data_IF_326361791930
#
_entry.id   IF_326361791930
#
_cell.length_a   1.000
_cell.length_b   1.000
_cell.length_c   1.000
_cell.angle_alpha   90.00
_cell.angle_beta   90.00
_cell.angle_gamma   90.00
#
_symmetry.space_group_name_H-M   'P 1'
#
loop_
_entity.id
_entity.type
_entity.pdbx_description
1 polymer ?
#
# COMPACT_ATOMS: atom_id res chain seq x y z
N UNK A 1 -24.47 -6.01 9.87
CA UNK A 1 -23.87 -5.78 11.15
C UNK A 1 -22.22 -5.88 10.82
N UNK A 2 -21.94 -4.54 10.64
CA UNK A 2 -20.16 -4.83 10.27
C UNK A 2 -19.16 -5.09 11.08
N UNK A 3 -18.18 -5.96 10.24
CA UNK A 3 -17.19 -6.45 10.96
C UNK A 3 -16.57 -5.70 11.88
N UNK A 4 -16.56 -4.29 12.39
CA UNK A 4 -15.99 -3.66 13.10
C UNK A 4 -16.22 -3.84 14.70
N UNK A 5 -17.64 -3.83 14.34
CA UNK A 5 -18.57 -3.81 16.06
C UNK A 5 -18.55 -5.00 16.66
N UNK A 6 -18.37 -6.28 15.67
CA UNK A 6 -18.03 -7.42 16.55
C UNK A 6 -17.00 -7.40 16.66
N UNK A 7 -15.73 -6.94 16.13
CA UNK A 7 -14.00 -6.55 16.37
C UNK A 7 -14.08 -6.39 18.04
N UNK A 8 -15.05 -5.15 18.61
CA UNK A 8 -15.25 -4.30 19.51
C UNK A 8 -16.03 -5.08 20.73
N UNK A 9 -16.58 -5.64 20.33
CA UNK A 9 -17.43 -6.77 21.54
C UNK A 9 -16.59 -8.19 21.42
N UNK A 10 -15.79 -8.84 20.50
CA UNK A 10 -14.70 -9.97 20.99
C UNK A 10 -14.16 -9.03 22.09
N UNK A 11 -13.38 -7.53 21.60
CA UNK A 11 -12.12 -7.10 22.34
C UNK A 11 -12.81 -6.80 23.74
N UNK A 12 -13.45 -6.15 23.71
CA UNK A 12 -14.49 -6.19 24.90
C UNK A 12 -15.02 -7.39 26.25
N UNK A 13 -15.06 -8.82 24.79
CA UNK A 13 -15.08 -9.90 26.02
C UNK A 13 -14.03 -10.20 26.50
N UNK A 14 -13.20 -10.21 25.72
CA UNK A 14 -11.10 -10.50 26.57
C UNK A 14 -11.37 -9.21 27.42
N UNK A 15 -11.52 -8.66 27.65
CA UNK A 15 -11.20 -7.05 28.65
C UNK A 15 -12.63 -7.45 29.96
N UNK A 16 -11.47 -8.65 30.61
CA UNK A 16 -12.29 -8.52 32.08
C UNK A 16 -11.53 -8.11 33.27
N UNK A 17 -10.30 -7.93 32.85
CA UNK A 17 -9.13 -7.63 33.73
C UNK A 17 -8.39 -6.50 33.74
N UNK A 18 -7.73 -5.57 32.70
CA UNK A 18 -6.40 -5.14 32.75
C UNK A 18 -6.63 -4.01 31.55
N UNK A 19 -7.06 -4.25 30.53
CA UNK A 19 -7.19 -3.29 29.26
C UNK A 19 -7.60 -2.09 28.98
N UNK A 20 -9.21 -1.92 29.47
CA UNK A 20 -9.33 -0.53 29.58
C UNK A 20 -8.36 0.38 29.85
N UNK A 21 -7.74 0.52 30.98
CA UNK A 21 -6.85 1.49 31.68
C UNK A 21 -5.40 1.80 31.54
N UNK A 22 -5.15 0.78 30.29
CA UNK A 22 -4.07 1.15 29.47
C UNK A 22 -3.73 1.84 27.95
N UNK A 23 -5.17 1.41 27.75
CA UNK A 23 -5.52 1.76 26.04
C UNK A 23 -6.06 3.39 26.09
N UNK A 24 -5.40 4.16 26.84
CA UNK A 24 -5.31 5.52 26.77
C UNK A 24 -3.81 6.27 25.26
N UNK A 25 -3.78 4.98 24.61
CA UNK A 25 -2.61 4.79 23.97
C UNK A 25 -3.03 5.66 22.71
N UNK A 26 -1.84 6.06 22.11
CA UNK A 26 -2.47 7.18 20.51
C UNK A 26 -2.73 6.40 20.08
N UNK A 27 -2.71 4.90 19.73
CA UNK A 27 -2.77 3.91 18.81
C UNK A 27 -4.09 2.80 19.33
N UNK A 28 -4.81 2.84 18.61
CA UNK A 28 -6.51 2.22 18.81
C UNK A 28 -6.01 1.28 18.06
N UNK A 29 -6.76 -0.26 18.12
CA UNK A 29 -6.69 -1.16 18.09
C UNK A 29 -7.48 -1.36 16.45
N UNK A 30 -8.67 -0.80 17.17
CA UNK A 30 -9.71 -0.67 15.79
C UNK A 30 -9.12 0.25 14.53
N UNK A 31 -8.18 1.42 15.10
CA UNK A 31 -7.59 2.06 13.87
C UNK A 31 -6.35 0.74 13.20
N UNK A 32 -5.64 0.05 14.10
CA UNK A 32 -4.94 -1.38 13.38
C UNK A 32 -6.04 -2.10 12.58
N UNK A 33 -7.03 -2.86 13.07
CA UNK A 33 -7.76 -3.05 12.39
C UNK A 33 -8.46 -2.86 11.11
N UNK A 34 -8.71 -1.30 10.81
CA UNK A 34 -9.34 -0.65 9.93
C UNK A 34 -7.75 -0.58 8.48
N UNK A 35 -6.71 -0.31 9.28
CA UNK A 35 -5.63 -0.08 8.19
C UNK A 35 -5.24 -1.35 7.80
N UNK A 36 -5.30 -2.98 8.65
CA UNK A 36 -5.14 -3.93 8.00
C UNK A 36 -6.28 -4.14 6.90
N UNK A 37 -7.80 -3.94 7.39
CA UNK A 37 -8.89 -4.17 6.05
C UNK A 37 -8.23 -3.02 4.81
N UNK A 38 -7.66 -2.05 4.85
CA UNK A 38 -7.59 -1.15 3.76
C UNK A 38 -6.38 -1.75 3.12
N UNK A 39 -5.21 -2.27 3.89
CA UNK A 39 -4.09 -2.83 2.56
C UNK A 39 -4.49 -3.98 2.26
N UNK A 40 -5.44 -4.80 2.94
CA UNK A 40 -5.81 -6.01 1.78
C UNK A 40 -6.69 -5.19 0.83
N UNK A 41 -7.27 -4.70 0.63
CA UNK A 41 -8.28 -3.85 -0.41
C UNK A 41 -6.83 -3.04 -1.76
N UNK A 42 -6.12 -2.49 -1.04
CA UNK A 42 -4.79 -1.97 -1.40
C UNK A 42 -3.99 -2.48 -2.47
N UNK A 43 -3.38 -3.79 -2.02
CA UNK A 43 -2.73 -4.85 -2.18
C UNK A 43 -3.43 -6.07 -2.84
N UNK A 44 -4.89 -5.96 -3.19
CA UNK A 44 -5.65 -7.04 -3.82
C UNK A 44 -5.25 -7.01 -5.40
N UNK A 45 -4.48 -8.13 -5.99
CA UNK A 45 -4.31 -8.32 -7.25
C UNK A 45 -5.40 -9.32 -7.64
N UNK A 46 -6.12 -8.85 -8.74
CA UNK A 46 -6.78 -10.10 -9.48
C UNK A 46 -5.60 -10.78 -10.26
N UNK A 47 -5.65 -12.44 -9.69
CA UNK A 47 -4.84 -13.77 -10.25
C UNK A 47 -5.51 -14.30 -11.24
N UNK A 48 -6.95 -14.59 -11.75
CA UNK A 48 -8.14 -14.67 -12.71
C UNK A 48 -9.25 -13.98 -12.55
N UNK A 49 -10.40 -14.29 -13.31
CA UNK A 49 -11.43 -13.78 -13.60
C UNK A 49 -12.15 -14.10 -12.66
N UNK A 50 -12.07 -15.43 -11.52
CA UNK A 50 -13.00 -15.40 -10.61
C UNK A 50 -12.45 -15.22 -9.19
N UNK A 51 -10.97 -14.92 -9.44
CA UNK A 51 -10.24 -14.34 -7.86
C UNK A 51 -9.10 -14.09 -7.84
N UNK A 52 -9.25 -12.86 -6.52
CA UNK A 52 -8.83 -11.62 -6.18
C UNK A 52 -7.81 -12.30 -5.40
N UNK A 53 -6.62 -12.24 -5.26
CA UNK A 53 -5.60 -12.57 -4.12
C UNK A 53 -5.00 -11.31 -3.26
N UNK A 54 -5.43 -11.96 -2.07
CA UNK A 54 -5.22 -10.68 -0.84
C UNK A 54 -3.27 -10.74 -0.10
N UNK A 55 -2.68 -10.27 0.50
CA UNK A 55 -1.95 -10.57 0.76
C UNK A 55 -2.03 -11.57 2.27
N UNK A 56 -1.02 -12.30 2.72
CA UNK A 56 -1.58 -13.43 3.85
C UNK A 56 -0.55 -13.10 5.17
N UNK A 57 0.13 -12.00 4.84
CA UNK A 57 1.09 -12.45 5.75
C UNK A 57 1.14 -10.49 6.23
N UNK A 58 1.07 -10.31 7.66
CA UNK A 58 0.76 -8.79 8.00
C UNK A 58 1.85 -8.38 9.16
N UNK A 59 2.67 -7.30 8.90
CA UNK A 59 3.33 -6.99 10.05
C UNK A 59 2.61 -5.50 10.75
N UNK A 60 2.33 -5.29 11.82
CA UNK A 60 2.29 -4.01 12.31
C UNK A 60 3.23 -3.76 13.23
N UNK A 61 3.93 -2.88 12.58
CA UNK A 61 5.14 -1.77 13.60
C UNK A 61 4.62 -1.28 14.21
N UNK A 62 4.67 -0.96 15.89
CA UNK A 62 4.65 0.12 15.96
C UNK A 62 6.25 0.81 16.82
N UNK A 63 5.88 2.16 17.53
CA UNK A 63 6.82 2.78 18.34
C UNK A 63 7.24 1.63 19.59
N UNK A 64 8.41 2.34 20.27
CA UNK A 64 8.77 1.15 21.23
C UNK A 64 7.87 1.09 22.05
N UNK A 65 7.61 2.40 22.69
CA UNK A 65 6.95 2.56 23.90
C UNK A 65 5.70 1.72 23.72
N UNK A 66 4.86 1.66 22.65
CA UNK A 66 3.71 1.33 22.17
C UNK A 66 4.05 -0.19 22.17
N UNK A 67 4.79 -0.46 21.26
CA UNK A 67 4.96 -1.93 21.71
C UNK A 67 5.30 -2.82 22.99
N UNK A 68 6.11 -1.99 23.55
CA UNK A 68 6.83 -2.68 24.91
C UNK A 68 5.02 -2.71 25.95
N UNK A 69 4.06 -1.59 26.02
CA UNK A 69 2.77 -1.62 26.42
C UNK A 69 1.96 -2.98 25.67
N UNK A 70 1.70 -3.33 24.63
CA UNK A 70 1.45 -4.00 23.73
C UNK A 70 2.07 -5.61 23.77
N UNK A 71 3.17 -5.70 23.78
CA UNK A 71 3.88 -6.61 23.65
C UNK A 71 2.93 -8.11 24.62
N UNK A 72 2.35 -8.17 25.94
CA UNK A 72 2.19 -8.96 26.64
C UNK A 72 0.70 -9.62 26.49
N UNK A 73 0.34 -9.28 25.09
CA UNK A 73 -1.14 -9.25 24.74
C UNK A 73 -0.70 -9.68 23.09
N UNK A 74 0.02 -9.45 22.56
CA UNK A 74 0.73 -9.28 20.97
C UNK A 74 0.22 -10.49 20.37
N UNK A 75 0.27 -11.70 21.11
CA UNK A 75 -0.34 -13.00 20.49
C UNK A 75 -2.12 -13.05 20.32
N UNK A 76 -2.48 -12.72 21.22
CA UNK A 76 -3.73 -12.75 21.31
C UNK A 76 -4.08 -11.45 20.33
N UNK A 77 -3.78 -10.39 20.66
CA UNK A 77 -4.47 -9.16 19.66
C UNK A 77 -4.13 -9.93 18.13
N UNK A 78 -2.83 -10.43 17.42
CA UNK A 78 -2.70 -10.96 16.02
C UNK A 78 -3.67 -12.27 15.99
N UNK A 79 -3.94 -13.09 16.86
CA UNK A 79 -4.71 -14.14 16.44
C UNK A 79 -6.40 -13.42 15.93
N UNK A 80 -6.82 -12.29 17.16
CA UNK A 80 -7.99 -11.64 16.76
C UNK A 80 -8.52 -10.51 15.17
N UNK A 81 -6.84 -10.18 15.22
CA UNK A 81 -6.68 -9.26 13.92
C UNK A 81 -6.62 -10.45 12.73
N UNK A 82 -5.90 -11.38 12.77
CA UNK A 82 -5.80 -12.20 11.85
C UNK A 82 -7.28 -13.09 11.57
N UNK A 83 -8.06 -13.06 12.65
CA UNK A 83 -9.59 -13.49 12.39
C UNK A 83 -10.67 -12.86 11.93
N UNK A 84 -10.26 -11.52 12.12
CA UNK A 84 -11.13 -9.98 11.49
C UNK A 84 -10.58 -9.95 10.29
N UNK A 85 -9.69 -10.05 9.66
CA UNK A 85 -9.15 -9.79 7.92
C UNK A 85 -9.49 -10.60 7.15
N UNK A 86 -9.55 -11.80 8.06
CA UNK A 86 -9.86 -13.59 7.00
C UNK A 86 -11.83 -13.59 7.39
N UNK A 87 -12.35 -12.85 8.19
CA UNK A 87 -13.46 -12.42 7.86
C UNK A 87 -13.98 -11.42 7.32
N UNK A 88 -13.23 -10.41 6.62
CA UNK A 88 -13.72 -9.25 6.01
C UNK A 88 -13.10 -9.98 4.64
N UNK A 89 -12.00 -10.64 4.37
CA UNK A 89 -11.48 -10.98 2.76
C UNK A 89 -12.96 -12.22 2.36
N UNK A 90 -13.71 -12.53 3.98
CA UNK A 90 -14.56 -14.04 2.95
C UNK A 90 -15.79 -12.76 2.47
N UNK A 91 -16.01 -11.62 2.93
CA UNK A 91 -17.09 -11.28 2.83
C UNK A 91 -16.78 -10.24 1.27
N UNK A 92 -15.76 -9.29 0.67
CA UNK A 92 -15.18 -9.21 -0.14
C UNK A 92 -14.70 -10.42 -1.52
N UNK A 93 -14.87 -11.22 -1.11
CA UNK A 93 -14.57 -12.42 -1.75
C UNK A 93 -13.49 -12.70 -2.24
N UNK A 94 -12.52 -12.10 -1.17
CA UNK A 94 -10.86 -12.83 -1.42
C UNK A 94 -10.63 -13.95 -0.79
N UNK A 95 -9.04 -14.30 -1.71
CA UNK A 95 -8.54 -15.60 -1.25
C UNK A 95 -6.89 -15.15 -0.95
N UNK A 96 -7.03 -15.77 0.00
CA UNK A 96 -5.28 -15.83 0.53
C UNK A 96 -4.76 -17.03 -0.25
N UNK A 97 -3.75 -16.79 -0.50
CA UNK A 97 -2.37 -17.98 -1.12
C UNK A 97 -1.34 -18.67 0.42
N UNK A 98 -2.58 -18.86 1.66
CA UNK A 98 -1.99 -18.95 2.34
C UNK A 98 -2.84 -19.11 3.67
N UNK A 99 -2.32 -19.68 5.31
CA UNK A 99 -2.92 -18.93 6.60
C UNK A 99 -2.57 -17.73 6.42
N UNK A 100 -3.52 -17.05 7.01
CA UNK A 100 -3.22 -15.16 7.18
C UNK A 100 -2.65 -15.57 8.70
N UNK A 101 -1.48 -14.45 8.79
CA UNK A 101 -0.54 -14.44 9.95
C UNK A 101 -0.90 -12.98 10.37
N UNK A 102 -1.09 -12.15 11.01
CA UNK A 102 -0.64 -10.84 11.62
C UNK A 102 0.35 -10.96 13.03
N UNK A 103 1.42 -10.17 12.66
CA UNK A 103 2.05 -10.26 13.94
C UNK A 103 2.67 -8.65 14.13
N UNK A 104 2.94 -8.22 15.18
CA UNK A 104 3.24 -6.95 15.98
C UNK A 104 5.03 -6.94 15.85
N UNK A 105 5.73 -6.07 15.18
CA UNK A 105 6.82 -5.82 15.42
C UNK A 105 7.36 -4.21 16.37
N UNK A 106 8.07 -3.93 16.65
CA UNK A 106 8.73 -2.47 16.85
C UNK A 106 9.50 -1.90 16.05
N UNK A 107 9.29 -0.89 15.57
CA UNK A 107 9.98 -0.15 14.33
C UNK A 107 10.27 1.37 15.80
N UNK A 108 11.97 1.55 16.05
CA UNK A 108 12.82 2.19 16.25
C UNK A 108 12.63 3.72 15.92
N UNK A 109 12.19 3.67 14.55
CA UNK A 109 12.28 4.53 13.27
C UNK A 109 10.90 5.32 13.76
N UNK A 110 9.50 4.91 14.33
CA UNK A 110 8.41 5.53 14.72
C UNK A 110 8.21 6.57 15.95
N UNK A 111 7.29 7.68 15.87
CA UNK A 111 7.18 7.74 17.29
C UNK A 111 5.80 7.19 17.61
N UNK A 112 5.97 8.06 19.18
CA UNK A 112 4.74 7.32 19.88
C UNK A 112 3.44 7.86 18.77
N UNK A 113 2.03 6.81 19.03
CA UNK A 113 1.10 6.87 18.65
C UNK A 113 1.05 6.90 16.96
N UNK A 114 2.41 6.36 16.54
CA UNK A 114 2.96 5.89 14.99
C UNK A 114 2.30 4.48 14.81
N UNK A 115 1.89 4.13 13.80
CA UNK A 115 2.06 2.41 13.68
C UNK A 115 1.81 2.79 12.11
N UNK A 116 2.71 1.47 11.52
CA UNK A 116 3.20 1.36 9.92
C UNK A 116 1.92 -0.13 9.84
N UNK A 117 1.71 0.04 8.87
CA UNK A 117 1.20 -1.90 8.78
C UNK A 117 2.26 -1.89 7.22
N UNK A 118 2.57 -3.50 7.18
CA UNK A 118 3.82 -3.72 5.86
C UNK A 118 2.41 -4.96 5.47
N UNK A 119 2.22 -5.50 4.78
CA UNK A 119 1.68 -6.52 3.77
C UNK A 119 2.71 -7.56 3.40
N UNK A 120 2.44 -8.79 3.15
CA UNK A 120 3.57 -9.92 2.17
C UNK A 120 2.62 -10.52 1.70
N UNK A 121 2.64 -11.61 0.81
CA UNK A 121 2.41 -12.22 -0.07
C UNK A 121 3.21 -13.23 0.02
N UNK A 122 2.99 -14.34 1.26
CA UNK A 122 3.72 -15.22 1.01
C UNK A 122 3.28 -16.62 0.71
N UNK A 123 3.81 -17.15 -0.84
CA UNK A 123 2.55 -18.36 -1.02
C UNK A 123 3.10 -19.43 -0.17
N UNK A 124 1.95 -20.33 0.33
CA UNK A 124 2.70 -21.11 0.85
C UNK A 124 3.23 -22.33 0.01
N UNK A 125 4.51 -22.62 -0.38
CA UNK A 125 4.92 -23.79 -0.82
C UNK A 125 5.13 -24.58 -0.17
N UNK A 126 3.24 -25.43 0.08
CA UNK A 126 3.77 -26.86 0.54
C UNK A 126 4.38 -27.64 -0.44
N UNK A 127 5.65 -27.45 0.25
CA UNK A 127 6.34 -28.77 0.17
C UNK A 127 7.85 -28.86 0.82
N UNK A 128 7.51 -28.78 1.96
CA UNK A 128 8.49 -29.33 3.32
C UNK A 128 7.85 -30.60 3.72
N UNK A 129 8.49 -31.43 2.92
CA UNK A 129 8.76 -32.85 3.62
C UNK A 129 8.54 -33.40 4.91
N UNK A 130 6.86 -34.12 4.58
CA UNK A 130 6.81 -35.02 5.40
C UNK A 130 7.29 -36.46 4.59
N UNK A 131 8.75 -36.41 5.51
CA UNK A 131 9.75 -37.73 5.30
C UNK A 131 9.28 -38.56 6.83
N UNK A 132 8.47 -39.52 6.89
CA UNK A 132 8.42 -40.34 8.13
C UNK A 132 9.34 -41.38 8.10
N UNK A 133 10.01 -41.43 9.06
CA UNK A 133 10.18 -42.98 9.38
C UNK A 133 11.64 -43.52 8.31
N UNK A 134 12.77 -43.29 8.58
CA UNK A 134 13.86 -44.36 7.86
C UNK A 134 13.95 -45.36 8.70
N UNK A 135 13.05 -46.43 8.01
CA UNK A 135 13.43 -47.98 8.75
C UNK A 135 14.18 -48.27 7.42
N UNK A 136 15.24 -49.28 8.17
CA UNK A 136 16.52 -49.36 7.32
C UNK A 136 15.73 -51.04 7.05
N UNK A 137 16.30 -50.89 5.50
CA UNK A 137 15.84 -52.32 5.35
C UNK A 137 17.08 -52.94 4.03
N UNK A 138 17.69 -53.97 4.05
CA UNK A 138 18.48 -54.14 3.52
C UNK A 138 18.72 -54.59 1.74
N UNK A 139 19.65 -54.13 0.96
CA UNK A 139 20.01 -54.05 -0.66
C UNK A 139 20.08 -55.70 -0.71
N UNK A 140 19.43 -55.94 -1.97
CA UNK A 140 19.90 -57.02 -2.67
C UNK A 140 20.07 -56.87 -3.84
N UNK A 141 21.28 -57.53 -4.61
CA UNK A 141 21.62 -56.93 -5.85
C UNK A 141 20.94 -58.10 -7.11
N UNK A 142 20.60 -57.45 -8.12
CA UNK A 142 20.24 -57.80 -9.10
C UNK A 142 21.52 -57.96 -10.47
N UNK A 143 21.56 -58.63 -11.24
CA UNK A 143 22.39 -58.74 -12.10
C UNK A 143 22.03 -58.99 -13.77
N UNK A 144 22.75 -58.51 -14.39
CA UNK A 144 22.57 -58.93 -16.04
C UNK A 144 21.63 -58.22 -17.23
N UNK A 145 22.14 -57.50 -17.97
CA UNK A 145 21.87 -56.68 -19.17
C UNK A 145 21.27 -58.40 -19.84
N UNK A 146 20.98 -57.52 -21.66
CA UNK A 146 21.34 -57.09 -22.81
C UNK A 146 20.35 -56.49 -23.39
N UNK A 147 20.56 -55.71 -24.55
CA UNK A 147 20.05 -55.09 -25.43
C UNK A 147 19.42 -55.14 -26.80
N UNK A 148 18.72 -54.44 -27.69
CA UNK A 148 18.23 -53.94 -28.84
C UNK A 148 17.93 -55.07 -29.57
N UNK A 149 16.90 -54.61 -30.88
CA UNK A 149 17.31 -53.46 -31.92
C UNK A 149 16.35 -52.64 -32.08
N UNK A 150 16.51 -51.71 -33.31
CA UNK A 150 15.64 -50.66 -34.05
C UNK A 150 14.75 -51.26 -34.57
N UNK A 151 13.74 -50.22 -35.20
CA UNK A 151 12.86 -49.94 -36.64
C UNK A 151 12.12 -48.80 -36.24
N UNK A 152 12.00 -48.03 -37.60
CA UNK A 152 12.09 -46.10 -37.81
C UNK A 152 10.12 -46.02 -37.99
N UNK A 153 10.50 -44.56 -37.40
CA UNK A 153 8.85 -44.15 -38.33
C UNK A 153 8.75 -42.65 -37.38
N UNK A 154 8.54 -41.62 -37.32
CA UNK A 154 8.41 -40.95 -38.57
C UNK A 154 8.43 -39.43 -37.91
N UNK A 155 9.38 -38.47 -38.62
CA UNK A 155 8.26 -36.66 -39.17
C UNK A 155 6.98 -36.53 -38.27
N UNK A 156 6.91 -35.45 -37.84
CA UNK A 156 8.05 -34.27 -37.09
C UNK A 156 7.20 -32.90 -36.52
N UNK A 157 7.91 -32.38 -35.98
CA UNK A 157 7.50 -31.12 -34.65
C UNK A 157 7.46 -30.32 -36.04
N UNK A 158 5.88 -29.25 -36.16
CA UNK A 158 6.01 -27.78 -36.36
C UNK A 158 6.38 -27.04 -35.20
N UNK A 159 7.26 -25.90 -35.70
CA UNK A 159 7.42 -25.04 -34.45
C UNK A 159 6.52 -23.55 -34.96
N UNK A 160 5.83 -23.25 -33.44
CA UNK A 160 4.54 -22.50 -33.46
C UNK A 160 5.14 -21.20 -33.09
N UNK A 161 5.55 -20.50 -34.43
CA UNK A 161 5.97 -18.88 -34.58
C UNK A 161 4.69 -17.83 -33.41
N UNK A 162 5.35 -16.60 -32.78
CA UNK A 162 5.06 -15.69 -32.45
C UNK A 162 4.14 -14.80 -33.25
N UNK A 163 2.93 -14.20 -32.57
CA UNK A 163 1.97 -13.56 -33.27
C UNK A 163 2.89 -11.92 -33.91
N UNK A 164 2.36 -11.57 -34.91
CA UNK A 164 2.75 -10.50 -35.46
C UNK A 164 2.17 -9.00 -34.95
N UNK A 165 2.44 -8.30 -34.51
CA UNK A 165 2.10 -6.44 -33.93
C UNK A 165 1.58 -5.89 -35.66
N UNK A 166 0.37 -5.05 -35.70
CA UNK A 166 -0.39 -4.03 -36.01
C UNK A 166 0.33 -3.03 -36.14
N UNK A 167 0.37 -2.56 -37.15
CA UNK A 167 1.16 -1.40 -37.53
C UNK A 167 0.61 -0.13 -37.46
N UNK A 168 1.49 1.12 -37.14
CA UNK A 168 0.97 2.17 -37.06
C UNK A 168 -0.31 3.06 -38.57
N UNK A 169 -1.22 3.98 -38.27
CA UNK A 169 -1.59 4.57 -39.14
C UNK A 169 -1.47 5.35 -40.17
N UNK A 170 -2.16 5.43 -41.66
CA UNK A 170 -2.07 6.05 -43.03
C UNK A 170 -1.99 7.98 -42.48
N UNK A 171 -1.43 8.43 -43.16
CA UNK A 171 -1.18 9.73 -43.43
C UNK A 171 -1.98 10.45 -44.80
N UNK A 172 -2.28 11.99 -44.51
CA UNK A 172 -2.97 12.49 -45.65
C UNK A 172 -5.06 12.80 -45.18
N UNK A 173 -4.72 14.30 -45.55
CA UNK A 173 -3.82 15.54 -46.07
C UNK A 173 -5.43 16.26 -45.91
N UNK A 174 -4.79 17.61 -46.09
CA UNK A 174 -5.87 18.91 -46.33
C UNK A 174 -6.23 20.10 -45.37
N UNK A 175 -5.91 21.07 -45.11
CA UNK A 175 -6.20 22.05 -44.81
C UNK A 175 -7.49 22.73 -45.66
N UNK A 176 -8.58 23.59 -45.33
CA UNK A 176 -8.31 24.82 -45.51
C UNK A 176 -8.70 25.79 -44.14
N UNK A 177 -8.14 27.14 -44.28
CA UNK A 177 -8.34 28.25 -43.49
C UNK A 177 -9.28 28.78 -42.68
N UNK A 178 -9.33 29.74 -41.79
CA UNK A 178 -9.75 30.11 -40.92
C UNK A 178 -11.58 30.98 -41.24
N UNK A 179 -11.85 31.53 -40.72
CA UNK A 179 -11.68 33.12 -39.47
C UNK A 179 -11.81 33.42 -38.40
N UNK A 180 -11.79 34.30 -38.10
CA UNK A 180 -11.65 34.50 -36.45
C UNK A 180 -12.83 34.96 -35.72
N UNK A 181 -13.14 34.96 -34.92
CA UNK A 181 -13.82 35.75 -33.72
C UNK A 181 -13.57 35.84 -32.64
N UNK A 182 -12.58 36.95 -31.73
CA UNK A 182 -13.13 37.66 -30.91
C UNK A 182 -13.98 36.88 -30.16
N UNK A 183 -13.68 36.15 -28.91
CA UNK A 183 -14.82 36.32 -27.48
C UNK A 183 -14.21 36.13 -26.61
N UNK A 184 -13.35 37.44 -25.99
CA UNK A 184 -12.30 37.81 -24.56
C UNK A 184 -14.05 38.35 -23.70
N UNK A 185 -14.40 37.35 -22.85
CA UNK A 185 -15.41 38.86 -21.99
C UNK A 185 -14.58 38.18 -20.33
N UNK A 186 -14.14 39.52 -19.31
CA UNK A 186 -13.11 40.34 -19.75
C UNK A 186 -12.48 40.54 -18.21
N UNK A 187 -11.37 40.51 -18.05
CA UNK A 187 -10.49 40.73 -17.28
C UNK A 187 -11.16 41.70 -16.07
N UNK A 188 -11.71 41.10 -15.31
CA UNK A 188 -11.98 41.68 -13.87
C UNK A 188 -10.88 42.84 -13.66
N UNK A 189 -10.98 44.03 -13.23
CA UNK A 189 -10.23 44.83 -12.50
C UNK A 189 -10.22 44.19 -11.05
N UNK A 190 -8.72 44.19 -10.85
CA UNK A 190 -8.33 44.16 -9.52
C UNK A 190 -8.35 42.88 -8.71
N UNK A 191 -7.77 41.94 -9.12
CA UNK A 191 -6.57 41.24 -8.30
C UNK A 191 -5.53 41.56 -8.25
N UNK A 192 -5.14 42.45 -7.97
CA UNK A 192 -3.26 42.81 -7.36
C UNK A 192 -2.40 41.20 -7.57
N UNK A 193 -1.79 41.12 -8.45
CA UNK A 193 -0.23 40.41 -8.15
C UNK A 193 -0.10 40.20 -6.66
N UNK A 194 -0.87 38.64 -6.38
CA UNK A 194 -1.02 38.46 -4.91
C UNK A 194 0.66 38.32 -4.79
N UNK A 195 1.60 38.53 -4.24
CA UNK A 195 3.15 39.02 -3.84
C UNK A 195 3.50 37.38 -4.23
N UNK A 196 4.05 36.76 -5.09
CA UNK A 196 4.27 35.63 -6.07
C UNK A 196 5.07 34.53 -5.04
N UNK A 197 4.07 33.92 -4.17
CA UNK A 197 4.64 33.33 -2.50
C UNK A 197 5.32 31.83 -3.75
N UNK A 198 7.04 32.19 -3.53
CA UNK A 198 7.38 30.52 -3.89
C UNK A 198 7.13 29.36 -2.88
N UNK A 199 6.46 28.45 -3.27
CA UNK A 199 5.91 27.55 -2.59
C UNK A 199 6.96 26.03 -3.29
N UNK A 200 7.63 25.79 -1.79
CA UNK A 200 8.46 24.40 -2.15
C UNK A 200 8.20 23.16 -1.11
N UNK A 201 8.64 21.99 -1.47
CA UNK A 201 8.63 21.13 -0.23
C UNK A 201 9.63 20.46 -0.11
N UNK A 202 10.83 20.04 1.16
CA UNK A 202 11.92 19.44 1.08
C UNK A 202 11.64 18.05 1.68
N UNK A 203 12.03 17.04 0.63
CA UNK A 203 11.67 15.59 0.87
C UNK A 203 13.41 15.43 1.09
N UNK A 204 13.71 14.59 1.90
CA UNK A 204 15.03 13.59 2.18
C UNK A 204 16.33 14.50 1.51
N UNK A 205 16.04 16.09 2.17
CA UNK A 205 17.02 17.09 1.37
C UNK A 205 16.80 17.76 0.28
N UNK A 206 16.23 17.21 -0.56
CA UNK A 206 15.74 17.85 -1.81
C UNK A 206 14.54 18.51 -1.99
N UNK A 207 14.84 19.76 -2.36
CA UNK A 207 13.90 21.06 -2.93
C UNK A 207 13.32 20.09 -3.99
N UNK A 208 11.97 20.50 -3.91
CA UNK A 208 11.08 20.55 -4.41
C UNK A 208 9.81 21.83 -5.17
N UNK A 209 10.08 22.19 -6.19
CA UNK A 209 9.19 23.31 -6.05
C UNK A 209 8.14 23.12 -6.10
N UNK A 210 6.98 23.99 -5.80
CA UNK A 210 5.21 23.67 -6.07
C UNK A 210 5.28 24.94 -7.48
N UNK A 211 4.90 24.74 -8.27
CA UNK A 211 4.60 25.47 -9.55
C UNK A 211 3.16 25.18 -9.65
N UNK A 212 2.03 24.58 -9.34
CA UNK A 212 1.14 23.84 -9.85
C UNK A 212 -0.42 24.40 -8.65
N UNK A 213 -1.30 24.96 -9.18
CA UNK A 213 -2.43 25.07 -7.97
C UNK A 213 -2.59 23.83 -7.37
N UNK A 214 -2.25 22.29 -7.72
CA UNK A 214 -2.53 20.73 -6.71
C UNK A 214 -1.57 20.49 -7.32
N UNK A 215 -0.80 19.65 -6.37
CA UNK A 215 0.54 18.95 -6.57
C UNK A 215 -0.44 17.28 -5.64
N UNK A 216 0.18 16.67 -6.34
CA UNK A 216 0.06 15.19 -6.24
C UNK A 216 1.33 13.92 -5.12
N UNK A 217 1.58 14.04 -4.70
CA UNK A 217 2.85 13.40 -4.28
C UNK A 217 2.02 11.47 -3.60
N UNK A 218 3.05 10.87 -3.88
CA UNK A 218 2.79 9.12 -3.84
C UNK A 218 3.94 8.43 -4.45
N UNK A 219 3.72 6.86 -4.44
CA UNK A 219 4.67 6.16 -4.76
C UNK A 219 4.98 5.66 -6.67
N UNK A 220 3.75 6.19 -7.24
CA UNK A 220 2.72 5.90 -8.68
C UNK A 220 4.04 7.01 -9.39
N UNK A 221 4.09 6.64 -10.64
CA UNK A 221 4.74 7.54 -11.36
C UNK A 221 3.91 8.49 -12.01
N UNK A 222 2.48 8.42 -11.65
CA UNK A 222 1.78 9.21 -11.99
C UNK A 222 1.49 10.59 -11.21
N UNK A 223 1.73 10.19 -10.04
CA UNK A 223 2.03 11.80 -8.95
C UNK A 223 3.57 12.39 -9.55
N UNK A 224 2.59 13.77 -9.37
CA UNK A 224 3.82 15.06 -9.29
C UNK A 224 5.45 14.65 -8.89
N UNK A 225 4.98 14.63 -7.39
CA UNK A 225 6.25 14.26 -6.97
C UNK A 225 5.97 12.61 -6.18
N UNK A 226 6.91 11.83 -6.70
CA UNK A 226 7.29 10.55 -6.95
C UNK A 226 7.77 10.41 -5.05
N UNK A 227 7.25 9.51 -4.06
CA UNK A 227 8.49 9.45 -3.13
C UNK A 227 8.50 7.51 -3.09
N UNK A 228 9.96 7.71 -3.12
CA UNK A 228 10.01 6.18 -3.36
C UNK A 228 10.37 5.46 -1.90
N UNK A 229 9.05 5.06 -1.16
CA UNK A 229 8.71 4.87 0.15
C UNK A 229 7.80 3.52 -0.11
N UNK A 230 8.66 2.51 0.65
CA UNK A 230 7.18 1.07 0.64
C UNK A 230 5.62 1.40 1.66
N UNK A 231 5.67 2.38 2.57
CA UNK A 231 4.85 3.28 3.58
C UNK A 231 4.12 3.90 2.71
N UNK A 232 4.17 4.42 1.65
CA UNK A 232 3.80 5.60 0.38
C UNK A 232 2.49 4.92 -0.68
N UNK A 233 1.48 5.66 -0.21
CA UNK A 233 0.48 4.56 -1.37
C UNK A 233 0.78 5.31 -2.69
N UNK A 234 -0.14 4.96 -3.97
CA UNK A 234 0.50 5.14 -5.02
C UNK A 234 -0.12 6.25 -5.42
N UNK A 235 -1.40 7.03 -4.69
CA UNK A 235 -1.61 8.43 -4.36
C UNK A 235 -1.75 8.42 -3.13
N UNK A 236 -0.97 8.88 -2.44
CA UNK A 236 -0.70 8.95 -1.16
C UNK A 236 -1.94 10.60 -0.91
N UNK A 237 -1.27 11.89 -1.45
CA UNK A 237 -2.08 13.19 -0.78
C UNK A 237 -1.98 13.94 -1.62
N UNK A 238 -2.56 15.08 -1.69
CA UNK A 238 -2.60 16.43 -2.48
C UNK A 238 -2.68 17.10 -1.69
N UNK A 239 -1.32 18.72 -2.12
CA UNK A 239 -1.32 20.13 -2.04
C UNK A 239 -2.28 20.57 -2.81
N UNK A 240 -3.04 21.55 -1.98
CA UNK A 240 -3.52 22.29 -3.00
C UNK A 240 -3.31 23.84 -2.75
N UNK A 241 -2.43 24.51 -3.54
CA UNK A 241 -1.87 25.37 -3.01
C UNK A 241 -2.96 27.25 -3.16
N UNK A 242 -3.03 27.69 -1.96
CA UNK A 242 -4.07 28.73 -2.00
C UNK A 242 -4.18 29.82 -0.91
N UNK A 243 -4.71 30.72 -0.41
CA UNK A 243 -4.96 31.39 0.83
C UNK A 243 -5.94 30.64 1.81
N UNK A 244 -6.02 29.49 2.57
CA UNK A 244 -5.05 29.46 2.68
C UNK A 244 -4.53 27.59 1.99
N UNK A 245 -2.95 27.89 2.00
CA UNK A 245 -2.23 26.14 1.73
C UNK A 245 -3.36 25.05 2.52
N UNK A 246 -3.53 23.99 1.41
CA UNK A 246 -3.93 23.04 2.79
C UNK A 246 -3.20 21.44 1.59
N UNK A 247 -3.65 20.67 2.47
CA UNK A 247 -3.13 19.11 2.37
C UNK A 247 -4.12 18.17 2.06
N UNK A 248 -4.75 17.39 1.71
CA UNK A 248 -5.69 16.19 1.64
C UNK A 248 -4.85 14.84 1.10
N UNK A 249 -5.85 13.75 2.09
CA UNK A 249 -5.35 12.78 2.09
C UNK A 249 -6.36 11.89 1.03
N UNK A 250 -5.45 11.35 -0.06
CA UNK A 250 -6.66 10.60 -1.30
C UNK A 250 -6.71 9.17 -0.64
N UNK A 251 -6.88 8.63 0.29
CA UNK A 251 -6.98 7.20 1.07
C UNK A 251 -6.12 6.50 1.17
N UNK A 252 -5.03 6.78 1.77
CA UNK A 252 -3.92 6.61 1.55
C UNK A 252 -3.87 5.73 3.14
N UNK A 253 -2.83 4.70 3.05
CA UNK A 253 -2.72 3.10 3.86
C UNK A 253 -2.17 3.75 5.15
N UNK A 254 -1.04 4.65 5.21
CA UNK A 254 -0.96 4.98 6.36
C UNK A 254 -1.37 6.05 7.33
N UNK A 255 -1.99 6.60 6.37
CA UNK A 255 -3.10 8.43 6.54
C UNK A 255 -1.29 9.17 6.43
N UNK A 256 -1.92 10.85 6.74
CA UNK A 256 -0.90 11.91 6.58
C UNK A 256 -1.25 12.29 8.20
N UNK A 257 0.20 12.68 8.36
CA UNK A 257 0.44 13.44 9.95
C UNK A 257 1.11 14.66 9.40
N UNK A 258 0.53 15.80 10.45
CA UNK A 258 0.36 17.06 9.61
C UNK A 258 1.03 17.83 11.51
N UNK A 259 2.06 18.37 11.53
CA UNK A 259 2.49 18.76 13.18
C UNK A 259 2.47 17.82 13.66
N UNK A 260 2.79 16.65 13.73
CA UNK A 260 2.21 15.56 14.87
C UNK A 260 1.08 15.42 14.98
N UNK A 261 -0.01 15.45 14.04
CA UNK A 261 -1.06 15.28 14.39
C UNK A 261 -1.84 14.79 13.13
N UNK A 262 -2.58 13.13 12.68
CA UNK A 262 -3.10 12.26 12.06
C UNK A 262 -4.11 12.95 11.03
N UNK A 263 -4.11 13.62 10.00
CA UNK A 263 -5.31 13.96 9.49
C UNK A 263 -5.81 13.50 8.51
N UNK A 264 -6.81 13.32 7.56
CA UNK A 264 -7.39 13.31 6.43
C UNK A 264 -7.03 14.91 5.53
N UNK A 265 -7.32 16.28 6.43
CA UNK A 265 -7.32 17.37 5.94
C UNK A 265 -6.65 18.54 6.66
N UNK A 266 -5.94 18.70 6.45
CA UNK A 266 -5.14 19.88 7.03
C UNK A 266 -4.87 21.28 6.17
N UNK A 267 -4.54 22.02 7.17
CA UNK A 267 -4.12 23.53 6.35
C UNK A 267 -2.49 23.38 7.14
N UNK A 268 -1.74 24.28 5.87
CA UNK A 268 -0.54 23.80 5.40
C UNK A 268 0.01 25.39 5.75
N UNK A 269 1.13 25.66 6.76
CA UNK A 269 1.72 27.02 6.73
C UNK A 269 3.21 27.08 6.71
N UNK A 270 4.32 27.87 6.59
CA UNK A 270 5.29 27.78 6.06
C UNK A 270 5.99 27.02 7.26
N UNK A 271 7.04 26.16 7.16
CA UNK A 271 7.58 25.14 8.24
C UNK A 271 6.87 23.50 8.79
N UNK A 272 5.33 23.80 8.52
CA UNK A 272 5.06 22.76 8.98
C UNK A 272 5.28 21.23 7.54
N UNK A 273 5.32 20.82 9.06
CA UNK A 273 6.00 19.18 9.05
C UNK A 273 4.83 18.08 8.37
N UNK A 274 4.91 17.28 7.56
CA UNK A 274 3.91 16.84 6.86
C UNK A 274 4.98 15.08 6.68
N UNK A 275 4.50 14.14 7.74
CA UNK A 275 4.86 12.64 7.66
C UNK A 275 3.81 12.06 6.61
N UNK A 276 4.68 11.06 5.65
CA UNK A 276 3.68 10.68 4.29
C UNK A 276 4.79 9.29 4.46
N UNK A 277 3.95 7.97 4.83
CA UNK A 277 4.63 6.46 5.02
C UNK A 277 5.74 6.86 6.55
N UNK A 278 7.34 6.49 6.02
CA UNK A 278 8.17 7.03 6.84
C UNK A 278 9.01 8.23 6.32
N UNK A 279 8.37 8.86 5.41
CA UNK A 279 9.01 10.34 4.67
C UNK A 279 8.60 11.24 5.45
N UNK A 280 9.18 12.07 5.86
CA UNK A 280 9.40 13.79 6.41
C UNK A 280 9.51 14.49 5.17
N UNK A 281 8.53 15.20 4.99
CA UNK A 281 8.07 16.26 4.07
C UNK A 281 8.46 17.88 5.05
N UNK A 282 9.09 18.58 4.37
CA UNK A 282 8.36 20.25 5.21
C UNK A 282 8.13 20.93 3.94
N UNK A 283 6.72 21.60 4.24
CA UNK A 283 6.52 22.31 3.29
C UNK A 283 6.62 24.09 3.51
N UNK A 284 7.55 24.50 2.91
CA UNK A 284 7.99 25.74 2.68
C UNK A 284 7.36 26.81 1.92
N UNK A 285 6.85 27.97 2.56
CA UNK A 285 6.45 28.90 1.65
C UNK A 285 7.01 30.58 1.90
N UNK A 286 7.36 31.12 1.29
CA UNK A 286 8.15 32.44 0.92
C UNK A 286 7.50 33.55 -0.11
N UNK A 287 6.91 34.67 0.73
CA UNK A 287 6.48 35.77 -0.16
C UNK A 287 7.93 36.37 -0.83
N UNK A 288 7.53 36.49 -1.63
CA UNK A 288 8.47 36.97 -2.94
C UNK A 288 8.70 38.77 -3.10
#
# INVERSE_FOLDING_TARGET
MGVMKRFEQRLEGLVNGTFAKVFKSEVQPVEIAGALQRECDNNATIWNRERTVVPNDFIVELSTPDYERLSPYSGQLGDELSGLVRDYAKQQRYTFMGPIKVHLEKADDLDTGLYRVRSRTLASSSSQSDQPGQHSQPQRPAPGRPAAPQAPGGYGYPPAAPPPMPAAPPPGGGRPAAPTSDRRPPAGPGALPDAQVRRWIEINGTRHQISRPTLVMGRSTDADVRIDDPGVSRRHCEIRTGTPSTIQDLGSTNGIVVDGQHTTRATLRDGSRIVVGSTTIVYRQAEG
#
